data_IF_669743152438
#
_entry.id   IF_669743152438
#
_cell.length_a   1.000
_cell.length_b   1.000
_cell.length_c   1.000
_cell.angle_alpha   90.00
_cell.angle_beta   90.00
_cell.angle_gamma   90.00
#
_symmetry.space_group_name_H-M   'P 1'
#
loop_
_entity.id
_entity.type
_entity.pdbx_description
1 polymer ?
#
# COMPACT_ATOMS: atom_id res chain seq x y z
N UNK A 1 4.93 -9.71 -17.70
CA UNK A 1 4.18 -8.56 -16.74
C UNK A 1 2.27 -8.22 -17.93
N UNK A 2 1.64 -8.58 -17.54
CA UNK A 2 0.46 -7.24 -17.89
C UNK A 2 0.51 -6.10 -17.47
N UNK A 3 0.30 -5.08 -18.67
CA UNK A 3 -0.44 -3.84 -18.88
C UNK A 3 -1.50 -3.46 -18.46
N UNK A 4 -2.05 -2.32 -17.79
CA UNK A 4 -3.32 -2.00 -17.78
C UNK A 4 -3.29 -0.56 -17.38
N UNK A 5 -4.62 0.16 -17.39
CA UNK A 5 -4.91 1.44 -17.32
C UNK A 5 -5.73 1.82 -15.76
N UNK A 6 -5.37 2.65 -14.68
CA UNK A 6 -6.29 3.11 -13.79
C UNK A 6 -7.03 4.58 -14.69
N UNK A 7 -8.33 4.53 -14.07
CA UNK A 7 -8.93 5.64 -14.32
C UNK A 7 -9.11 6.78 -13.36
N UNK A 8 -9.20 6.15 -12.19
CA UNK A 8 -9.26 7.01 -11.12
C UNK A 8 -8.62 6.73 -9.74
N UNK A 9 -8.14 7.07 -8.83
CA UNK A 9 -8.18 6.85 -7.59
C UNK A 9 -9.15 5.86 -6.68
N UNK A 10 -10.07 5.98 -7.19
CA UNK A 10 -10.86 4.54 -6.21
C UNK A 10 -10.23 3.37 -6.12
N UNK A 11 -10.06 3.29 -4.46
CA UNK A 11 -9.60 1.69 -4.04
C UNK A 11 -9.83 0.50 -4.97
N UNK A 12 -11.28 0.63 -5.02
CA UNK A 12 -11.65 -0.34 -5.72
C UNK A 12 -11.30 -0.83 -7.63
N UNK A 13 -10.72 0.08 -8.13
CA UNK A 13 -10.27 0.19 -9.46
C UNK A 13 -8.77 0.60 -9.16
N UNK A 14 -8.20 1.20 -8.74
CA UNK A 14 -6.92 1.58 -8.14
C UNK A 14 -5.74 -0.04 -7.40
N UNK A 15 -6.11 -0.71 -6.81
CA UNK A 15 -6.17 -1.71 -6.02
C UNK A 15 -6.85 -3.00 -6.33
N UNK A 16 -7.39 -2.75 -7.53
CA UNK A 16 -8.12 -4.11 -7.45
C UNK A 16 -7.45 -5.44 -7.85
N UNK A 17 -6.03 -5.30 -8.02
CA UNK A 17 -5.38 -6.58 -8.33
C UNK A 17 -4.74 -7.24 -6.93
N UNK A 18 -4.99 -6.77 -5.77
CA UNK A 18 -4.57 -6.57 -4.57
C UNK A 18 -5.75 -6.96 -3.48
N UNK A 19 -5.86 -8.44 -3.13
CA UNK A 19 -6.74 -9.44 -2.46
C UNK A 19 -5.93 -9.56 -0.89
N UNK A 20 -6.72 -9.14 -0.11
CA UNK A 20 -5.97 -9.32 1.60
C UNK A 20 -7.24 -10.03 2.22
N UNK A 21 -8.44 -10.60 1.68
CA UNK A 21 -8.74 -11.85 2.03
C UNK A 21 -7.93 -12.73 3.09
N UNK A 22 -8.26 -13.34 4.36
CA UNK A 22 -7.75 -14.19 5.25
C UNK A 22 -6.23 -13.79 5.84
N UNK A 23 -5.29 -12.75 5.41
CA UNK A 23 -4.10 -12.21 5.22
C UNK A 23 -3.75 -11.24 6.40
N UNK A 24 -2.36 -10.73 6.55
CA UNK A 24 -2.20 -9.96 7.47
C UNK A 24 -1.48 -8.69 6.24
N UNK A 25 -2.51 -7.45 6.34
CA UNK A 25 -1.85 -6.11 5.35
C UNK A 25 -1.59 -5.28 6.44
N UNK A 26 -0.41 -4.49 5.67
CA UNK A 26 -0.13 -3.29 5.82
C UNK A 26 -0.47 -2.49 4.93
N UNK A 27 -1.08 -1.13 5.05
CA UNK A 27 -1.66 -0.18 3.94
C UNK A 27 -0.81 0.99 4.46
N UNK A 28 0.07 1.17 3.64
CA UNK A 28 1.03 2.36 4.01
C UNK A 28 0.51 3.49 3.05
N UNK A 29 0.25 4.15 3.39
CA UNK A 29 -0.62 5.92 3.33
C UNK A 29 -1.78 5.84 3.59
N UNK A 30 -2.68 5.21 4.29
CA UNK A 30 -3.96 5.05 4.65
C UNK A 30 -4.99 5.90 5.10
N UNK A 31 -4.09 7.45 4.98
CA UNK A 31 -5.14 8.35 4.80
C UNK A 31 -5.89 9.01 4.14
N UNK A 32 -6.70 9.78 3.94
CA UNK A 32 -7.33 10.55 2.70
C UNK A 32 -6.76 11.14 2.00
N UNK A 33 -7.06 11.35 0.73
CA UNK A 33 -5.77 12.20 -0.35
C UNK A 33 -6.76 13.78 -0.66
N UNK A 34 -8.10 13.13 -0.83
CA UNK A 34 -9.06 14.19 -0.68
C UNK A 34 -10.18 14.70 0.20
N UNK A 35 -10.79 15.79 0.16
CA UNK A 35 -11.44 16.09 1.41
C UNK A 35 -12.98 15.30 0.60
N UNK A 36 -13.01 15.34 -0.85
CA UNK A 36 -14.52 14.47 -0.65
C UNK A 36 -14.34 12.84 -0.09
N UNK A 37 -12.93 12.09 -0.82
CA UNK A 37 -13.19 10.99 0.20
C UNK A 37 -13.20 10.97 1.36
N UNK A 38 -12.46 11.56 2.21
CA UNK A 38 -12.89 11.98 3.43
C UNK A 38 -14.18 12.39 3.83
N UNK A 39 -14.98 13.21 3.23
CA UNK A 39 -16.40 13.37 3.60
C UNK A 39 -17.32 11.85 3.30
N UNK A 40 -17.00 11.08 2.41
CA UNK A 40 -17.59 9.69 1.97
C UNK A 40 -17.33 7.96 2.74
N UNK A 41 -16.14 8.95 3.49
CA UNK A 41 -15.27 8.11 4.09
C UNK A 41 -14.69 6.34 2.96
N UNK A 42 -14.24 7.11 1.81
CA UNK A 42 -14.24 6.16 0.70
C UNK A 42 -12.73 5.54 0.53
N UNK A 43 -12.05 5.77 1.20
CA UNK A 43 -10.44 4.94 1.64
C UNK A 43 -9.49 3.38 1.22
N UNK A 44 -8.63 3.35 1.21
CA UNK A 44 -8.24 2.43 1.20
C UNK A 44 -8.51 1.26 2.00
N UNK A 45 -8.79 2.17 3.63
CA UNK A 45 -9.08 1.55 5.02
C UNK A 45 -10.14 0.89 4.94
N UNK A 46 -11.80 1.41 4.42
CA UNK A 46 -13.00 0.84 4.32
C UNK A 46 -12.75 -0.21 3.18
N UNK A 47 -11.82 -0.27 2.10
CA UNK A 47 -11.81 -0.75 0.65
C UNK A 47 -11.09 -2.30 0.96
N UNK A 48 -9.91 -2.60 1.71
CA UNK A 48 -8.96 -3.79 2.67
C UNK A 48 -9.88 -3.83 3.75
N UNK A 49 -10.41 -3.59 4.62
CA UNK A 49 -11.06 -3.85 5.66
C UNK A 49 -12.12 -4.76 5.23
N UNK A 50 -12.85 -4.38 4.24
CA UNK A 50 -14.57 -4.63 3.80
C UNK A 50 -13.91 -6.31 2.56
N UNK A 51 -12.68 -6.70 2.59
CA UNK A 51 -12.53 -7.68 2.02
C UNK A 51 -12.22 -8.60 2.83
N UNK A 52 -12.34 -8.80 4.21
CA UNK A 52 -11.97 -9.52 5.73
C UNK A 52 -10.47 -9.99 5.84
N UNK A 53 -9.72 -8.99 5.69
CA UNK A 53 -8.24 -9.67 5.94
C UNK A 53 -8.66 -10.41 7.65
N UNK A 54 -7.17 -11.06 7.73
CA UNK A 54 -6.96 -11.80 9.36
C UNK A 54 -6.70 -10.44 9.71
N UNK A 55 -6.02 -9.75 9.70
CA UNK A 55 -5.96 -8.27 10.28
C UNK A 55 -4.81 -7.17 9.19
N UNK A 56 -5.54 -6.17 9.30
CA UNK A 56 -5.18 -4.77 9.07
C UNK A 56 -4.79 -3.92 9.82
N UNK A 57 -3.59 -3.32 8.74
CA UNK A 57 -2.81 -2.05 9.63
C UNK A 57 -2.58 -1.24 9.08
N UNK A 58 -3.25 0.21 9.30
CA UNK A 58 -3.07 1.39 8.61
C UNK A 58 -2.47 2.11 9.05
N UNK A 59 -1.52 2.84 8.04
CA UNK A 59 -0.33 4.02 8.29
C UNK A 59 -0.34 4.90 7.98
N UNK A 60 0.19 6.49 8.37
CA UNK A 60 -0.33 7.62 7.41
C UNK A 60 0.34 8.44 8.91
N UNK A 61 0.84 9.43 8.09
CA UNK A 61 1.57 10.82 8.92
C UNK A 61 0.34 11.62 9.60
N UNK A 62 -0.68 11.74 8.53
CA UNK A 62 -2.31 12.67 8.97
C UNK A 62 -3.15 12.10 10.61
N UNK A 63 -2.38 12.52 11.63
CA UNK A 63 -3.33 12.57 12.93
C UNK A 63 -4.83 12.28 12.94
N UNK A 64 -5.39 13.31 12.47
CA UNK A 64 -6.73 13.42 12.09
C UNK A 64 -7.92 12.18 11.27
N UNK A 65 -6.82 11.76 10.49
CA UNK A 65 -7.45 10.46 9.36
C UNK A 65 -7.05 9.27 9.72
N UNK A 66 -6.15 9.30 11.10
CA UNK A 66 -5.40 8.34 12.06
C UNK A 66 -7.34 8.08 12.93
N UNK A 67 -6.78 9.10 13.51
CA UNK A 67 -7.87 9.06 14.94
C UNK A 67 -9.54 8.71 14.40
N UNK A 68 -10.05 9.34 13.50
CA UNK A 68 -11.16 9.04 12.88
C UNK A 68 -11.21 7.75 12.30
N UNK A 69 -10.41 7.44 11.53
CA UNK A 69 -10.28 5.28 10.79
C UNK A 69 -10.37 4.90 11.90
N UNK A 70 -9.39 5.32 13.06
CA UNK A 70 -9.66 4.09 14.25
C UNK A 70 -10.86 3.90 15.18
N UNK A 71 -11.74 5.26 14.78
CA UNK A 71 -12.81 5.11 15.84
C UNK A 71 -14.15 4.69 14.67
N UNK A 72 -14.04 4.66 13.59
CA UNK A 72 -14.92 4.40 12.33
C UNK A 72 -14.46 2.44 12.10
N UNK A 73 -13.26 2.17 12.42
CA UNK A 73 -12.86 0.93 12.17
C UNK A 73 -12.04 0.16 13.32
N UNK A 74 -12.82 0.25 14.11
CA UNK A 74 -12.05 -0.44 15.43
C UNK A 74 -11.12 -1.65 15.55
N UNK A 75 -11.67 -2.81 14.49
CA UNK A 75 -11.25 -3.91 14.05
C UNK A 75 -9.49 -4.13 13.25
N UNK A 76 -9.46 -2.70 12.84
CA UNK A 76 -8.24 -2.08 12.07
C UNK A 76 -7.18 -1.88 13.58
N UNK A 77 -6.03 -2.07 13.08
CA UNK A 77 -4.49 -1.19 13.80
C UNK A 77 -4.32 0.07 13.10
N UNK A 78 -4.53 1.24 13.33
CA UNK A 78 -4.23 2.74 12.94
C UNK A 78 -2.79 3.00 14.00
N UNK A 79 -1.92 3.56 12.58
CA UNK A 79 -0.72 4.27 13.30
C UNK A 79 -0.17 5.13 12.65
N UNK A 80 -0.31 6.76 13.50
CA UNK A 80 0.15 7.94 13.03
C UNK A 80 1.83 7.63 13.19
N UNK A 81 2.45 7.73 12.02
CA UNK A 81 3.39 7.83 11.73
C UNK A 81 4.17 8.39 10.37
N UNK A 82 5.32 9.50 10.34
CA UNK A 82 5.79 9.10 9.49
C UNK A 82 6.93 8.06 8.69
N UNK A 83 7.08 7.95 7.70
CA UNK A 83 8.02 6.55 7.29
C UNK A 83 9.01 7.39 6.51
N UNK A 84 10.27 7.56 7.27
CA UNK A 84 11.62 8.31 6.90
C UNK A 84 12.90 7.22 5.73
N UNK A 85 12.41 6.07 6.45
CA UNK A 85 13.79 5.59 6.14
C UNK A 85 13.13 3.72 5.94
N UNK A 86 14.03 2.73 5.78
CA UNK A 86 13.82 1.34 5.83
C UNK A 86 13.65 0.95 6.97
N UNK A 87 14.02 1.21 7.90
CA UNK A 87 14.11 1.02 9.21
C UNK A 87 12.69 0.87 10.01
N UNK A 88 12.24 2.37 9.82
CA UNK A 88 10.73 2.67 10.12
C UNK A 88 9.65 1.43 9.66
N UNK A 89 9.75 1.29 8.26
CA UNK A 89 8.82 -0.31 7.83
C UNK A 89 9.58 -1.51 8.13
N UNK A 90 10.78 -1.55 8.46
CA UNK A 90 11.40 -2.78 9.28
C UNK A 90 10.91 -3.21 10.87
N UNK A 91 10.47 -1.82 11.23
CA UNK A 91 9.76 -2.38 12.63
C UNK A 91 7.98 -2.72 12.85
N UNK A 92 7.48 -2.13 11.92
CA UNK A 92 6.21 -2.64 11.24
C UNK A 92 6.33 -4.00 10.87
N UNK A 93 6.92 -4.21 9.79
CA UNK A 93 7.23 -5.48 9.45
C UNK A 93 7.61 -6.48 10.69
N UNK A 94 8.50 -6.27 11.52
CA UNK A 94 8.97 -7.01 12.40
C UNK A 94 7.55 -7.39 14.01
N UNK A 95 6.71 -6.23 13.54
CA UNK A 95 5.86 -5.84 14.62
C UNK A 95 4.33 -6.89 14.43
N UNK A 96 4.18 -6.83 12.81
CA UNK A 96 3.13 -7.59 12.63
C UNK A 96 3.39 -8.79 11.73
N UNK A 97 4.69 -9.38 11.60
CA UNK A 97 4.58 -10.53 10.10
C UNK A 97 3.68 -10.25 9.47
N UNK A 98 3.49 -8.87 7.99
CA UNK A 98 2.55 -9.46 7.36
C UNK A 98 3.02 -10.31 6.29
N UNK A 99 1.77 -10.58 5.57
CA UNK A 99 1.66 -11.79 4.18
C UNK A 99 1.28 -10.65 3.45
N UNK A 100 0.93 -9.42 3.35
CA UNK A 100 0.87 -8.08 2.17
C UNK A 100 1.36 -6.74 2.35
N UNK A 101 2.06 -6.40 1.72
CA UNK A 101 2.20 -4.72 2.21
C UNK A 101 1.61 -3.95 0.62
N UNK A 102 0.19 -2.87 0.87
CA UNK A 102 -0.02 -1.71 0.23
C UNK A 102 1.17 -0.67 0.38
N UNK A 103 1.73 0.01 -0.50
CA UNK A 103 2.57 0.82 -0.30
C UNK A 103 2.61 2.46 -1.41
N UNK A 104 1.79 3.35 -0.74
CA UNK A 104 1.36 4.64 -1.50
C UNK A 104 1.75 5.78 -0.50
N UNK A 105 2.99 6.46 -0.20
CA UNK A 105 3.54 7.27 0.77
C UNK A 105 4.04 8.49 -0.15
N UNK A 106 3.68 8.98 -1.26
CA UNK A 106 4.00 9.87 -1.79
C UNK A 106 5.36 10.42 -2.10
N UNK A 107 6.12 9.21 -2.86
CA UNK A 107 7.80 9.41 -3.41
C UNK A 107 8.50 8.47 -2.39
N UNK A 108 8.03 8.30 -0.99
CA UNK A 108 8.94 7.92 0.17
C UNK A 108 8.51 6.17 -0.20
N UNK A 109 7.94 5.66 -1.59
CA UNK A 109 8.45 3.80 -1.58
C UNK A 109 9.36 3.80 -1.89
N UNK A 110 10.90 4.52 -1.92
CA UNK A 110 12.21 3.90 -2.18
C UNK A 110 13.04 3.40 -0.74
N UNK A 111 11.90 3.89 0.56
CA UNK A 111 12.64 3.63 1.67
C UNK A 111 12.18 2.07 1.85
N UNK A 112 10.84 1.31 0.91
CA UNK A 112 10.43 0.02 0.69
C UNK A 112 11.62 -0.74 0.30
N UNK A 113 11.78 0.03 -1.15
CA UNK A 113 12.96 -0.71 -2.03
C UNK A 113 14.55 -1.01 -1.19
N UNK A 114 14.67 -0.08 -0.49
CA UNK A 114 15.62 -0.44 0.67
C UNK A 114 16.27 -1.41 1.51
N UNK A 115 14.43 -2.67 1.51
CA UNK A 115 14.81 -3.63 2.40
C UNK A 115 15.39 -5.05 1.04
N UNK A 116 16.39 -5.83 2.00
CA UNK A 116 17.24 -6.39 1.19
C UNK A 116 16.48 -7.52 1.46
N UNK A 117 15.73 -8.33 2.19
CA UNK A 117 15.14 -9.64 2.55
C UNK A 117 13.29 -9.21 2.32
N UNK A 118 12.68 -10.80 1.34
CA UNK A 118 11.38 -10.32 1.66
C UNK A 118 10.64 -10.13 2.85
N UNK A 119 11.31 -10.88 4.09
CA UNK A 119 10.59 -11.20 5.06
C UNK A 119 9.81 -12.33 5.53
N UNK A 120 8.21 -11.89 5.51
CA UNK A 120 6.98 -12.79 5.05
C UNK A 120 6.34 -12.33 4.65
N UNK A 121 6.26 -11.18 3.47
CA UNK A 121 5.98 -11.04 2.58
C UNK A 121 5.07 -11.74 1.65
N UNK A 122 4.27 -11.98 0.69
CA UNK A 122 3.82 -12.94 -0.26
C UNK A 122 3.50 -11.95 -1.33
N UNK A 123 2.74 -11.07 -1.26
CA UNK A 123 2.00 -9.91 -2.34
C UNK A 123 2.62 -8.48 -1.95
N UNK A 124 2.49 -7.43 -3.24
CA UNK A 124 2.74 -6.25 -2.61
C UNK A 124 1.91 -5.46 -3.87
N UNK A 125 1.46 -4.78 -3.41
CA UNK A 125 1.15 -3.27 -4.86
C UNK A 125 1.75 -2.35 -4.27
N UNK A 126 2.24 -1.42 -5.37
CA UNK A 126 3.04 -0.25 -4.86
C UNK A 126 2.66 0.51 -6.20
N UNK A 127 2.26 1.75 -5.62
CA UNK A 127 2.49 3.21 -6.35
C UNK A 127 3.64 3.43 -6.20
N UNK A 128 3.77 4.00 -7.42
CA UNK A 128 5.40 4.20 -7.82
C UNK A 128 5.07 5.82 -8.43
N UNK A 129 6.42 6.78 -8.03
CA UNK A 129 5.94 8.54 -8.59
C UNK A 129 7.13 8.52 -8.96
N UNK A 130 7.24 9.43 -10.23
CA UNK A 130 8.40 10.20 -10.55
C UNK A 130 8.94 9.27 -11.32
N UNK A 131 9.61 7.72 -12.11
CA UNK A 131 9.98 7.00 -13.03
C UNK A 131 10.56 6.10 -11.75
N UNK A 132 9.98 6.07 -10.68
CA UNK A 132 10.62 4.66 -9.17
C UNK A 132 9.71 3.56 -9.36
N UNK A 133 9.01 2.98 -10.67
CA UNK A 133 9.13 1.94 -11.16
C UNK A 133 9.85 1.22 -11.67
N UNK A 134 10.74 1.16 -12.53
CA UNK A 134 12.41 0.40 -12.58
C UNK A 134 12.99 0.37 -11.50
N UNK A 135 13.53 1.00 -10.43
CA UNK A 135 13.40 0.42 -9.25
C UNK A 135 12.81 -0.58 -8.24
N UNK A 136 11.78 -0.28 -8.25
CA UNK A 136 10.57 -1.05 -8.03
C UNK A 136 10.53 -2.62 -8.27
N UNK A 137 10.43 -2.43 -9.81
CA UNK A 137 10.47 -4.24 -10.35
C UNK A 137 11.87 -4.70 -9.96
N UNK A 138 12.85 -3.85 -9.76
CA UNK A 138 14.54 -4.75 -9.46
C UNK A 138 14.16 -5.05 -8.23
N UNK A 139 13.79 -3.91 -7.25
CA UNK A 139 13.87 -4.60 -5.94
C UNK A 139 13.12 -6.15 -5.44
N UNK A 140 11.74 -5.90 -5.85
CA UNK A 140 10.69 -7.19 -6.55
C UNK A 140 12.00 -8.11 -6.01
N UNK A 141 12.38 -8.46 -7.83
CA UNK A 141 12.87 -9.27 -8.05
C UNK A 141 13.77 -9.66 -6.90
N UNK A 142 14.78 -8.84 -6.54
CA UNK A 142 16.04 -8.62 -5.54
C UNK A 142 15.67 -9.53 -4.10
N UNK A 143 14.53 -9.34 -3.69
CA UNK A 143 13.92 -9.57 -2.01
C UNK A 143 12.97 -11.42 -3.19
N UNK A 144 12.87 -11.90 -4.09
CA UNK A 144 12.45 -13.02 -4.95
C UNK A 144 10.48 -13.02 -4.57
N UNK A 145 10.35 -12.05 -5.11
CA UNK A 145 8.92 -11.59 -5.56
C UNK A 145 8.68 -11.35 -7.13
N UNK A 146 7.84 -11.79 -7.99
CA UNK A 146 8.01 -11.75 -9.09
C UNK A 146 6.83 -10.79 -9.58
N UNK A 147 7.47 -9.52 -10.32
CA UNK A 147 5.78 -8.17 -10.90
C UNK A 147 5.56 -8.94 -11.97
N UNK A 148 4.14 -9.12 -11.33
CA UNK A 148 3.29 -9.91 -12.94
C UNK A 148 2.55 -8.87 -13.26
N UNK A 149 1.93 -7.52 -13.03
CA UNK A 149 1.26 -6.34 -13.16
C UNK A 149 1.35 -4.72 -13.14
N UNK A 150 1.48 -4.05 -13.93
CA UNK A 150 1.33 -2.78 -13.84
C UNK A 150 0.63 -1.99 -14.47
N UNK A 151 -0.26 -1.20 -13.78
CA UNK A 151 -1.06 -0.28 -14.51
C UNK A 151 -0.60 0.91 -14.59
N UNK A 152 -0.71 1.84 -15.41
CA UNK A 152 -0.42 3.42 -15.61
C UNK A 152 -1.79 4.17 -15.26
N UNK A 153 -1.26 5.39 -14.63
CA UNK A 153 -2.91 6.21 -14.27
C UNK A 153 -3.19 6.65 -15.43
N UNK A 154 -4.46 7.40 -16.22
CA UNK A 154 -4.80 8.01 -17.04
C UNK A 154 -4.48 9.03 -16.98
N UNK A 155 -4.85 9.32 -15.54
CA UNK A 155 -4.84 10.95 -14.87
C UNK A 155 -3.67 11.71 -14.29
N UNK A 156 -2.48 11.07 -14.31
CA UNK A 156 -1.19 11.44 -14.05
C UNK A 156 -0.18 10.36 -14.41
N UNK A 157 0.44 10.31 -15.67
CA UNK A 157 1.17 10.07 -16.20
C UNK A 157 2.66 9.41 -15.20
N UNK A 158 2.75 9.92 -14.15
CA UNK A 158 3.94 10.03 -13.52
C UNK A 158 4.12 8.74 -12.91
N UNK A 159 2.49 8.09 -12.21
CA UNK A 159 1.82 7.27 -11.68
C UNK A 159 1.87 5.95 -12.19
N UNK A 160 2.26 4.89 -11.70
CA UNK A 160 2.45 3.59 -12.21
C UNK A 160 2.02 2.79 -10.61
N UNK A 161 1.17 1.65 -10.49
CA UNK A 161 0.72 0.75 -9.85
C UNK A 161 1.64 -0.82 -10.16
N UNK A 162 2.47 -0.99 -9.39
CA UNK A 162 3.17 -2.60 -9.63
C UNK A 162 2.74 -3.42 -9.00
N UNK A 163 2.27 -4.25 -9.23
CA UNK A 163 1.79 -5.73 -8.24
C UNK A 163 2.90 -6.79 -8.55
N UNK A 164 3.29 -7.11 -7.59
CA UNK A 164 4.12 -8.57 -6.98
C UNK A 164 3.84 -9.76 -6.08
N UNK A 165 4.32 -10.44 -6.31
CA UNK A 165 3.93 -11.56 -5.68
C UNK A 165 4.79 -13.14 -5.77
N UNK A 166 4.91 -13.76 -4.86
CA UNK A 166 5.84 -15.04 -4.87
C UNK A 166 5.43 -16.51 -5.27
#
# INVERSE_FOLDING_TARGET
>A
MTEGIIHSENPQEHWEHLNCRDEIIIDLGCGFWTQKERELGNGTAKYFIGQNPQKYIGVDINADDIKRLSSEFPEGTFIEKVILNKEDILSLINQFNPTIIKCDIEGMETSLFAINNRHSIKKVAIETHNGTDVPCIKWMKEIGLNPYRMDSASFCPEIKIIYGKC
#
